data_IF_532935031448
#
_entry.id   IF_532935031448
#
_cell.length_a   1.000
_cell.length_b   1.000
_cell.length_c   1.000
_cell.angle_alpha   90.00
_cell.angle_beta   90.00
_cell.angle_gamma   90.00
#
_symmetry.space_group_name_H-M   'P 1'
#
loop_
_entity.id
_entity.type
_entity.pdbx_description
1 polymer ?
#
# COMPACT_ATOMS: atom_id res chain seq x y z
N UNK A 1 -9.18 13.31 -0.35
CA UNK A 1 -8.99 11.72 -0.34
C UNK A 1 -7.81 11.42 -1.66
N UNK A 2 -6.73 10.58 -1.38
CA UNK A 2 -5.67 10.46 -2.91
C UNK A 2 -6.45 9.63 -3.67
N UNK A 3 -7.46 8.58 -3.39
CA UNK A 3 -8.00 7.79 -4.26
C UNK A 3 -9.07 7.98 -4.83
N UNK A 4 -10.15 9.09 -3.97
CA UNK A 4 -11.99 9.35 -4.11
C UNK A 4 -12.21 7.66 -4.78
N UNK A 5 -12.27 6.46 -4.15
CA UNK A 5 -12.63 5.07 -4.21
C UNK A 5 -13.62 4.53 -3.20
N UNK A 6 -14.53 5.56 -1.87
CA UNK A 6 -14.59 5.19 -0.73
C UNK A 6 -16.10 4.28 -0.89
N UNK A 7 -16.31 4.25 -2.03
CA UNK A 7 -17.60 4.26 -2.08
C UNK A 7 -17.00 2.33 -3.04
N UNK A 8 -15.85 1.84 -3.49
CA UNK A 8 -15.49 0.88 -3.49
C UNK A 8 -15.00 -0.44 -2.51
N UNK A 9 -14.95 -0.07 -1.12
CA UNK A 9 -14.53 -0.77 0.04
C UNK A 9 -15.65 -1.37 0.16
N UNK A 10 -15.64 -2.91 0.18
CA UNK A 10 -16.43 -3.87 0.37
C UNK A 10 -16.41 -4.66 1.70
N UNK A 11 -15.15 -4.31 2.39
CA UNK A 11 -14.71 -5.05 3.90
C UNK A 11 -14.92 -4.13 4.96
N UNK A 12 -15.44 -4.35 5.74
CA UNK A 12 -15.48 -3.99 7.33
C UNK A 12 -14.00 -4.08 7.87
N UNK A 13 -14.81 -3.59 9.18
CA UNK A 13 -13.69 -3.36 10.43
C UNK A 13 -12.91 -5.01 10.98
N UNK A 14 -13.97 -5.77 10.68
CA UNK A 14 -13.80 -7.39 11.28
C UNK A 14 -12.91 -7.74 10.23
N UNK A 15 -13.28 -7.84 9.24
CA UNK A 15 -12.70 -8.59 7.59
C UNK A 15 -10.74 -7.88 8.09
N UNK A 16 -10.94 -6.45 7.92
CA UNK A 16 -9.48 -6.09 8.47
C UNK A 16 -8.71 -6.40 9.59
N UNK A 17 -9.57 -6.62 10.74
CA UNK A 17 -8.62 -6.92 12.00
C UNK A 17 -8.51 -8.44 11.91
N UNK A 18 -8.94 -9.49 11.40
CA UNK A 18 -8.48 -10.61 11.02
C UNK A 18 -7.73 -11.24 10.18
N UNK A 19 -7.58 -10.40 8.78
CA UNK A 19 -6.64 -9.98 8.16
C UNK A 19 -5.43 -9.48 8.09
N UNK A 20 -5.30 -8.61 8.94
CA UNK A 20 -3.78 -8.05 9.30
C UNK A 20 -3.91 -8.42 10.77
N UNK A 21 -4.12 -8.62 11.62
CA UNK A 21 -3.83 -8.87 12.99
C UNK A 21 -4.46 -10.52 13.66
N UNK A 22 -4.55 -11.35 12.32
CA UNK A 22 -5.02 -12.54 13.31
C UNK A 22 -3.29 -13.64 13.17
N UNK A 23 -3.56 -14.98 13.22
CA UNK A 23 -2.25 -15.57 13.61
C UNK A 23 -1.71 -15.53 12.83
N UNK A 24 -1.95 -15.46 11.50
CA UNK A 24 -1.01 -15.86 9.91
C UNK A 24 -1.81 -14.40 9.01
N UNK A 25 -1.46 -13.31 9.41
CA UNK A 25 -1.65 -11.93 8.58
C UNK A 25 -1.08 -11.54 7.61
N UNK A 26 -2.26 -11.53 6.33
CA UNK A 26 -2.00 -11.78 4.99
C UNK A 26 -1.09 -9.86 4.56
N UNK A 27 -1.95 -8.74 5.70
CA UNK A 27 -1.42 -7.55 5.11
C UNK A 27 -0.64 -7.06 6.70
N UNK A 28 0.36 -6.33 6.49
CA UNK A 28 0.66 -5.43 8.00
C UNK A 28 0.12 -3.47 7.67
N UNK A 29 0.29 -3.24 8.81
CA UNK A 29 -0.40 -1.86 9.05
C UNK A 29 0.77 -1.23 10.32
N UNK A 30 1.20 0.35 9.54
CA UNK A 30 1.85 0.90 10.52
C UNK A 30 1.34 2.38 10.37
N UNK A 31 1.06 2.97 11.38
CA UNK A 31 -0.11 4.27 11.96
C UNK A 31 0.79 5.26 12.39
N UNK A 32 0.05 6.14 12.36
CA UNK A 32 0.80 7.58 12.66
C UNK A 32 -0.24 8.11 13.59
N UNK A 33 0.42 8.26 15.01
CA UNK A 33 -0.45 9.01 16.17
C UNK A 33 0.42 10.23 16.62
N UNK A 34 -0.48 11.57 17.05
CA UNK A 34 0.52 12.66 17.69
C UNK A 34 0.82 12.32 18.93
N UNK A 35 2.30 12.94 19.07
CA UNK A 35 2.98 12.85 20.22
C UNK A 35 2.57 13.45 21.46
N UNK A 36 1.59 14.48 21.23
CA UNK A 36 1.62 15.27 22.09
C UNK A 36 -0.51 15.18 22.29
N UNK A 37 -1.21 14.84 23.19
CA UNK A 37 -2.83 15.18 23.17
C UNK A 37 -2.92 13.94 24.01
N UNK A 38 -4.00 13.57 24.83
CA UNK A 38 -4.62 12.13 25.37
C UNK A 38 -5.07 11.82 24.57
N UNK A 39 -5.38 11.78 23.14
CA UNK A 39 -6.03 10.82 22.21
C UNK A 39 -5.31 10.24 21.13
N UNK A 40 -5.48 8.73 21.27
CA UNK A 40 -4.93 7.95 20.57
C UNK A 40 -5.81 8.71 19.08
N UNK A 41 -5.60 8.99 18.45
CA UNK A 41 -6.27 10.07 17.09
C UNK A 41 -4.86 9.23 16.10
N UNK A 42 -5.44 7.88 15.32
CA UNK A 42 -4.68 7.62 13.98
C UNK A 42 -5.12 9.18 13.33
N UNK A 43 -3.98 9.43 12.53
CA UNK A 43 -3.57 10.67 11.41
C UNK A 43 -3.27 9.90 10.38
N UNK A 44 -2.54 8.94 10.34
CA UNK A 44 -2.12 8.77 9.13
C UNK A 44 -1.88 6.81 9.12
N UNK A 45 -1.52 6.24 7.81
CA UNK A 45 -1.24 5.28 7.92
C UNK A 45 -0.53 4.55 6.69
N UNK A 46 -0.02 3.42 7.00
CA UNK A 46 0.30 2.45 5.51
C UNK A 46 -0.18 1.28 5.67
N UNK A 47 -0.35 0.36 4.62
CA UNK A 47 -1.12 -0.93 4.53
C UNK A 47 -0.08 -1.58 3.79
N UNK A 48 0.86 -2.82 3.95
CA UNK A 48 1.71 -3.47 3.27
C UNK A 48 1.66 -4.64 3.40
N UNK A 49 2.20 -5.58 2.67
CA UNK A 49 2.63 -7.12 2.83
C UNK A 49 3.27 -7.71 1.42
N UNK A 50 3.99 -8.84 2.32
CA UNK A 50 5.31 -9.41 1.24
C UNK A 50 4.75 -10.10 -0.22
N UNK A 51 5.85 -10.14 -0.99
CA UNK A 51 5.48 -10.34 -2.13
C UNK A 51 6.63 -10.99 -2.62
N UNK A 52 7.13 -12.06 -3.45
CA UNK A 52 7.83 -12.78 -4.07
C UNK A 52 8.36 -12.85 -5.63
N UNK A 53 9.04 -12.22 -5.85
CA UNK A 53 9.94 -12.24 -7.64
C UNK A 53 11.00 -13.70 -7.88
N UNK A 54 10.02 -14.37 -8.84
CA UNK A 54 11.48 -15.76 -9.37
C UNK A 54 12.60 -14.77 -9.91
N UNK A 55 12.74 -13.62 -9.40
CA UNK A 55 13.87 -13.06 -10.05
C UNK A 55 14.58 -12.11 -8.77
N UNK A 56 14.28 -11.89 -7.63
CA UNK A 56 15.22 -10.96 -6.66
C UNK A 56 14.54 -11.71 -5.71
N UNK A 57 13.59 -12.55 -5.39
CA UNK A 57 13.51 -13.28 -4.01
C UNK A 57 12.45 -12.50 -3.30
N UNK A 58 12.45 -12.23 -2.21
CA UNK A 58 11.53 -11.44 -1.23
C UNK A 58 11.31 -10.15 -1.70
N UNK A 59 9.95 -10.10 -1.64
CA UNK A 59 9.70 -8.37 -2.12
C UNK A 59 8.70 -7.55 -1.31
N UNK A 60 8.20 -6.48 -0.96
CA UNK A 60 6.97 -5.60 -0.26
C UNK A 60 6.19 -5.20 -1.24
N UNK A 61 4.66 -5.20 -0.95
CA UNK A 61 3.83 -4.55 -1.95
C UNK A 61 3.29 -3.48 -0.61
N UNK A 62 3.48 -1.86 -0.98
CA UNK A 62 2.61 -0.68 -0.58
C UNK A 62 1.78 -0.64 -0.65
N UNK A 63 0.19 -1.17 -0.28
CA UNK A 63 -1.19 -1.27 -0.62
C UNK A 63 -1.77 0.03 -0.78
N UNK A 64 -1.53 0.80 0.57
CA UNK A 64 -2.29 2.03 0.89
C UNK A 64 -1.71 2.87 1.60
N UNK A 65 -1.52 4.31 1.20
CA UNK A 65 -0.96 5.20 2.02
C UNK A 65 -1.82 5.97 2.33
N UNK A 66 -2.23 6.53 3.57
CA UNK A 66 -3.40 7.91 3.50
C UNK A 66 -2.95 8.32 4.94
N UNK A 67 -3.12 10.08 5.11
CA UNK A 67 -2.64 10.88 5.89
C UNK A 67 -4.56 11.82 5.89
N UNK A 68 -4.85 11.74 6.75
CA UNK A 68 -5.95 12.69 7.22
C UNK A 68 -5.69 13.84 7.02
N UNK A 69 -6.87 14.56 6.26
CA UNK A 69 -6.84 16.16 5.55
C UNK A 69 -6.11 17.31 6.34
N UNK A 70 -6.20 17.16 7.50
CA UNK A 70 -5.76 18.33 8.42
C UNK A 70 -4.27 17.78 8.50
N UNK A 71 -3.55 17.03 8.90
CA UNK A 71 -2.32 16.38 8.38
C UNK A 71 -1.32 16.12 7.52
N UNK A 72 -2.07 16.79 6.11
CA UNK A 72 -1.58 16.37 4.45
C UNK A 72 -0.66 17.85 4.51
N UNK A 73 0.35 17.53 3.69
CA UNK A 73 1.56 18.64 3.55
C UNK A 73 2.62 18.54 4.92
N UNK A 74 2.56 17.62 6.05
CA UNK A 74 3.40 17.88 6.56
C UNK A 74 4.54 16.89 6.61
N UNK A 75 4.77 16.08 5.59
CA UNK A 75 5.50 15.31 5.28
C UNK A 75 5.16 13.48 6.19
N UNK A 76 4.06 13.94 6.71
CA UNK A 76 3.82 11.87 7.60
C UNK A 76 4.04 11.26 6.24
N UNK A 77 3.30 11.49 5.10
CA UNK A 77 3.14 9.97 4.27
C UNK A 77 4.02 9.86 3.97
N UNK A 78 5.13 10.83 3.78
CA UNK A 78 6.77 10.66 3.53
C UNK A 78 7.24 9.70 4.38
N UNK A 79 7.30 10.37 5.89
CA UNK A 79 7.96 9.49 7.22
C UNK A 79 6.90 7.78 7.00
N UNK A 80 5.52 7.66 6.70
CA UNK A 80 5.23 6.67 7.12
C UNK A 80 5.83 5.36 5.87
N UNK A 81 6.40 6.19 4.67
CA UNK A 81 6.71 5.40 3.35
C UNK A 81 8.17 5.07 3.89
N UNK A 82 9.25 6.19 4.33
CA UNK A 82 10.28 5.76 4.87
C UNK A 82 10.04 4.48 5.23
N UNK A 83 9.48 4.47 6.76
CA UNK A 83 9.06 3.21 7.57
C UNK A 83 9.03 1.97 7.18
N UNK A 84 7.99 1.83 6.36
CA UNK A 84 7.51 0.50 5.35
C UNK A 84 8.93 0.22 4.24
N UNK A 85 9.76 1.00 3.82
CA UNK A 85 10.97 0.92 3.20
C UNK A 85 12.14 0.90 3.86
N UNK A 86 11.95 1.11 4.83
CA UNK A 86 13.05 0.12 5.82
C UNK A 86 12.69 -0.86 6.56
N UNK A 87 11.54 -1.23 6.91
CA UNK A 87 10.80 -3.04 7.07
C UNK A 87 11.29 -3.57 5.95
N UNK A 88 10.82 -2.98 4.42
CA UNK A 88 11.60 -3.88 3.70
C UNK A 88 13.16 -4.50 3.70
N UNK A 89 13.92 -3.31 4.00
CA UNK A 89 15.58 -3.46 3.88
C UNK A 89 15.82 -4.63 5.19
N UNK A 90 14.87 -4.39 6.54
CA UNK A 90 15.24 -5.15 7.50
C UNK A 90 15.03 -6.50 7.13
N UNK A 91 13.75 -6.66 6.57
CA UNK A 91 13.17 -8.16 5.66
C UNK A 91 14.44 -9.00 4.66
N UNK A 92 15.42 -8.24 4.16
CA UNK A 92 15.72 -8.55 3.16
C UNK A 92 15.68 -8.63 2.09
N UNK A 93 14.48 -7.54 1.72
CA UNK A 93 13.48 -7.15 0.42
C UNK A 93 14.46 -6.58 -0.97
N UNK A 94 14.78 -7.34 -2.10
CA UNK A 94 14.98 -6.43 -2.66
C UNK A 94 14.43 -5.41 -3.99
N UNK A 95 13.47 -5.11 -3.34
CA UNK A 95 12.44 -4.31 -3.65
C UNK A 95 10.95 -3.74 -3.12
N UNK A 96 10.39 -2.09 -3.16
CA UNK A 96 9.54 -2.35 -2.51
C UNK A 96 8.40 -1.57 -4.00
N UNK A 97 7.45 -2.15 -4.29
CA UNK A 97 6.13 -1.82 -5.34
C UNK A 97 5.28 -1.33 -5.07
N UNK A 98 4.37 -0.35 -5.95
CA UNK A 98 3.30 -0.17 -5.38
C UNK A 98 2.70 0.25 -6.38
N UNK A 99 0.89 0.32 -6.16
CA UNK A 99 0.12 0.89 -7.61
C UNK A 99 0.03 2.31 -7.32
N UNK A 100 0.23 3.30 -8.84
CA UNK A 100 -0.81 5.06 -8.68
C UNK A 100 -1.81 4.50 -9.96
N UNK A 101 -3.02 5.45 -9.37
CA UNK A 101 -4.02 5.57 -10.03
C UNK A 101 -3.31 7.06 -11.45
N UNK A 102 -3.58 6.30 -12.69
CA UNK A 102 -3.00 7.27 -13.97
C UNK A 102 -2.99 8.83 -13.09
N UNK A 103 -4.17 9.08 -12.92
CA UNK A 103 -4.36 10.38 -12.89
C UNK A 103 -3.95 11.27 -11.29
N UNK A 104 -3.65 10.55 -10.39
CA UNK A 104 -2.45 11.16 -9.43
C UNK A 104 -1.21 11.46 -9.40
N UNK A 105 -1.42 12.89 -10.43
CA UNK A 105 0.06 13.27 -10.30
C UNK A 105 1.23 13.56 -9.72
N UNK A 106 0.25 14.31 -8.30
CA UNK A 106 0.78 14.34 -7.52
C UNK A 106 1.81 13.34 -6.51
N UNK A 107 1.08 12.14 -6.65
CA UNK A 107 1.88 11.13 -6.04
C UNK A 107 2.91 10.10 -6.80
N UNK A 108 2.52 10.36 -7.63
CA UNK A 108 3.72 9.67 -9.36
C UNK A 108 4.83 10.33 -9.25
N UNK A 109 4.94 12.06 -9.43
CA UNK A 109 5.68 12.51 -8.77
C UNK A 109 6.56 12.82 -7.53
N UNK A 110 6.10 12.52 -6.35
CA UNK A 110 6.36 12.05 -4.97
C UNK A 110 7.12 10.97 -5.47
N UNK A 111 6.83 9.59 -6.07
CA UNK A 111 7.52 8.50 -6.09
C UNK A 111 8.47 8.45 -6.68
N UNK A 112 8.63 9.24 -8.27
CA UNK A 112 9.83 8.93 -9.21
C UNK A 112 10.67 10.18 -8.30
N UNK A 113 10.64 11.43 -7.61
CA UNK A 113 11.65 11.73 -7.40
C UNK A 113 12.31 11.60 -6.46
N UNK A 114 12.18 10.14 -5.66
CA UNK A 114 12.34 9.57 -4.51
C UNK A 114 13.15 7.96 -5.26
N UNK A 115 13.63 7.71 -6.63
CA UNK A 115 14.26 6.49 -7.52
C UNK A 115 12.93 5.12 -7.98
N UNK A 116 11.93 5.52 -7.50
CA UNK A 116 10.96 4.77 -7.87
C UNK A 116 10.81 4.93 -9.28
N UNK A 117 10.59 3.95 -10.32
CA UNK A 117 10.63 3.89 -11.67
C UNK A 117 8.97 3.33 -12.19
N UNK A 118 8.53 3.68 -13.12
CA UNK A 118 6.80 3.91 -13.73
C UNK A 118 7.27 2.59 -14.69
N UNK A 119 6.89 1.10 -14.06
CA UNK A 119 7.22 0.12 -14.65
C UNK A 119 6.20 0.21 -15.70
N UNK A 120 5.21 0.72 -15.99
CA UNK A 120 4.05 1.03 -17.15
C UNK A 120 4.96 1.28 -18.14
N UNK A 121 5.60 2.73 -17.95
CA UNK A 121 6.61 3.33 -18.75
C UNK A 121 7.33 2.83 -19.39
N UNK A 122 8.20 1.98 -17.80
CA UNK A 122 9.57 1.24 -18.58
C UNK A 122 9.42 0.78 -19.12
N UNK A 123 8.67 -0.59 -19.25
CA UNK A 123 8.67 -2.15 -19.45
C UNK A 123 7.39 -2.67 -19.71
N UNK A 124 6.50 -1.50 -19.75
CA UNK A 124 5.16 -2.04 -20.58
C UNK A 124 4.64 -3.27 -19.59
N UNK A 125 4.58 -3.17 -18.34
CA UNK A 125 3.87 -4.44 -17.67
C UNK A 125 2.69 -3.57 -17.49
N UNK A 126 1.48 -4.43 -17.63
CA UNK A 126 0.09 -3.97 -17.39
C UNK A 126 -0.43 -4.73 -15.95
N UNK A 127 -1.14 -3.97 -15.05
CA UNK A 127 -1.47 -4.83 -14.23
C UNK A 127 -3.04 -5.25 -14.41
N UNK A 128 -3.17 -6.94 -14.31
CA UNK A 128 -4.30 -7.22 -14.86
C UNK A 128 -5.12 -7.91 -13.71
N UNK A 129 -6.23 -7.72 -13.27
CA UNK A 129 -7.36 -8.59 -12.50
C UNK A 129 -8.63 -9.51 -13.23
N UNK A 130 -8.33 -10.76 -12.85
CA UNK A 130 -9.15 -11.68 -13.02
C UNK A 130 -10.51 -11.37 -11.59
N UNK A 131 -11.90 -10.94 -11.78
CA UNK A 131 -12.26 -11.24 -10.49
C UNK A 131 -13.12 -12.76 -9.92
N UNK A 132 -13.79 -11.65 -9.03
CA UNK A 132 -14.20 -13.53 -8.45
C UNK A 132 -15.31 -14.42 -9.03
N UNK A 133 -16.11 -13.68 -9.59
CA UNK A 133 -17.20 -14.17 -10.82
C UNK A 133 -15.92 -15.03 -11.97
N UNK A 134 -15.25 -14.42 -12.14
CA UNK A 134 -14.33 -15.13 -13.80
C UNK A 134 -13.66 -16.15 -13.22
N UNK A 135 -13.18 -15.84 -11.78
CA UNK A 135 -12.13 -17.11 -11.47
C UNK A 135 -13.11 -18.39 -11.15
N UNK A 136 -14.16 -17.97 -10.83
CA UNK A 136 -14.74 -19.31 -10.45
C UNK A 136 -15.75 -20.04 -11.39
N UNK A 137 -16.04 -19.04 -12.65
CA UNK A 137 -15.42 -19.45 -14.42
C UNK A 137 -15.18 -20.49 -14.59
N UNK A 138 -13.70 -20.12 -14.48
CA UNK A 138 -12.08 -20.10 -15.15
C UNK A 138 -12.34 -21.27 -14.34
N UNK A 139 -12.34 -21.94 -13.35
CA UNK A 139 -11.80 -23.55 -12.71
C UNK A 139 -13.05 -24.30 -12.81
N UNK A 140 -13.76 -24.33 -13.70
CA UNK A 140 -14.89 -24.85 -14.37
C UNK A 140 -14.99 -25.15 -15.11
N UNK A 141 -14.12 -24.77 -16.39
CA UNK A 141 -14.11 -25.60 -17.92
C UNK A 141 -12.70 -26.74 -18.31
#
# INVERSE_FOLDING_TARGET
>A
MFEKLEDQVKIDAEVLKRDCFGDKPSCHCVVAEPVHGDSKQLIGYALYFPTYSTWVGVCLHLEDIYITPAYRGSGLGKKLWQTVTQIALDMGCSRLQLSVLGWNKHARDLYLRHGCIDMTEAEDWHLMRLRREDMEAFVKT
#
